data_IF_411237325380
#
_entry.id   IF_411237325380
#
_cell.length_a   1.000
_cell.length_b   1.000
_cell.length_c   1.000
_cell.angle_alpha   90.00
_cell.angle_beta   90.00
_cell.angle_gamma   90.00
#
_symmetry.space_group_name_H-M   'P 1'
#
loop_
_entity.id
_entity.type
_entity.pdbx_description
1 polymer ?
#
# COMPACT_ATOMS: atom_id res chain seq x y z
N UNK A 1 -0.78 81.72 -8.71
CA UNK A 1 -2.09 81.11 -8.44
C UNK A 1 -2.14 80.20 -9.49
N UNK A 2 -3.31 79.24 -9.61
CA UNK A 2 -2.06 77.61 -9.18
C UNK A 2 -2.71 76.32 -10.04
N UNK A 3 -2.14 75.38 -10.11
CA UNK A 3 -2.42 74.07 -10.47
C UNK A 3 -1.57 73.34 -11.74
N UNK A 4 -1.40 72.40 -12.10
CA UNK A 4 -1.54 70.93 -10.81
C UNK A 4 -0.18 70.33 -11.73
N UNK A 5 0.23 69.74 -10.26
CA UNK A 5 1.49 68.44 -10.47
C UNK A 5 0.00 67.31 -10.76
N UNK A 6 0.43 66.75 -11.50
CA UNK A 6 -0.40 65.18 -11.75
C UNK A 6 0.08 64.55 -12.64
N UNK A 7 0.86 63.55 -11.60
CA UNK A 7 1.14 62.03 -12.46
C UNK A 7 0.56 61.30 -12.90
N UNK A 8 0.88 60.62 -14.02
CA UNK A 8 0.66 59.67 -14.88
C UNK A 8 1.84 58.69 -14.65
N UNK A 9 1.90 57.80 -13.67
CA UNK A 9 2.24 56.50 -13.57
C UNK A 9 1.56 55.45 -14.46
N UNK A 10 1.45 55.53 -15.51
CA UNK A 10 1.16 54.71 -15.92
C UNK A 10 1.14 53.45 -15.46
N UNK A 11 0.07 52.72 -14.51
CA UNK A 11 -0.15 51.49 -13.65
C UNK A 11 -0.31 50.25 -14.76
N UNK A 12 1.17 49.83 -14.64
CA UNK A 12 0.65 48.34 -15.82
C UNK A 12 0.58 47.85 -14.52
N UNK A 13 -1.14 47.54 -14.42
CA UNK A 13 -1.89 46.42 -14.09
C UNK A 13 -1.15 45.21 -14.42
N UNK A 14 -0.89 44.70 -14.29
CA UNK A 14 -0.50 43.50 -14.90
C UNK A 14 -1.90 42.24 -13.92
N UNK A 15 -3.04 42.31 -14.75
CA UNK A 15 -3.94 40.97 -14.25
C UNK A 15 -3.16 39.84 -14.45
N UNK A 16 -2.57 39.76 -13.44
CA UNK A 16 -2.12 38.27 -13.56
C UNK A 16 -3.43 37.37 -12.95
N UNK A 17 -4.47 36.82 -14.08
CA UNK A 17 -5.28 36.11 -13.69
C UNK A 17 -4.96 34.93 -13.92
N UNK A 18 -3.98 34.03 -12.78
CA UNK A 18 -3.80 33.11 -12.32
C UNK A 18 -5.03 32.70 -12.17
N UNK A 19 -4.75 31.33 -13.53
CA UNK A 19 -5.54 30.49 -13.22
C UNK A 19 -5.18 29.62 -12.14
N UNK A 20 -5.92 29.16 -10.81
CA UNK A 20 -6.09 28.19 -10.23
C UNK A 20 -6.39 27.36 -10.80
N UNK A 21 -5.47 26.42 -11.56
CA UNK A 21 -5.44 24.79 -11.81
C UNK A 21 -5.63 24.39 -10.82
N UNK A 22 -6.95 24.16 -10.17
CA UNK A 22 -7.21 23.26 -9.63
C UNK A 22 -6.38 22.12 -9.73
N UNK A 23 -5.50 21.38 -9.02
CA UNK A 23 -4.69 20.36 -9.43
C UNK A 23 -5.41 19.46 -9.42
N UNK A 24 -5.77 18.57 -10.57
CA UNK A 24 -6.65 17.05 -10.47
C UNK A 24 -6.38 16.72 -9.28
N UNK A 25 -7.63 16.15 -8.64
CA UNK A 25 -7.54 14.88 -7.37
C UNK A 25 -6.23 13.46 -7.40
N UNK A 26 -5.36 13.88 -6.91
CA UNK A 26 -4.46 12.71 -7.36
C UNK A 26 -5.56 11.43 -6.28
N UNK A 27 -5.69 10.50 -7.32
CA UNK A 27 -6.44 9.13 -6.74
C UNK A 27 -5.25 8.83 -5.23
N UNK A 28 -5.48 7.85 -4.26
CA UNK A 28 -5.15 7.47 -3.37
C UNK A 28 -5.43 6.05 -2.95
N UNK A 29 -4.76 5.30 -2.80
CA UNK A 29 -4.99 4.08 -2.85
C UNK A 29 -4.45 3.19 -1.03
N UNK A 30 -5.17 2.80 -0.43
CA UNK A 30 -5.32 2.15 0.62
C UNK A 30 -5.28 0.20 0.49
N UNK A 31 -4.08 -0.68 0.62
CA UNK A 31 -3.92 -2.28 0.85
C UNK A 31 -4.50 -2.38 2.06
N UNK A 32 -5.00 -3.01 2.32
CA UNK A 32 -5.12 -3.61 3.81
C UNK A 32 -5.32 -4.89 3.21
N UNK A 33 -4.30 -5.95 3.66
CA UNK A 33 -3.99 -7.30 3.42
C UNK A 33 -3.90 -7.87 4.78
N UNK A 34 -4.77 -9.08 5.01
CA UNK A 34 -4.77 -10.01 6.28
C UNK A 34 -4.35 -11.34 5.69
N UNK A 35 -3.10 -11.68 6.64
CA UNK A 35 -2.65 -12.82 6.21
C UNK A 35 -3.35 -13.76 6.29
N UNK A 36 -3.20 -15.34 5.76
CA UNK A 36 -4.11 -16.71 5.79
C UNK A 36 -5.18 -16.48 6.12
N UNK A 37 -5.86 -15.67 5.55
CA UNK A 37 -7.72 -14.88 5.50
C UNK A 37 -8.28 -15.91 4.64
N UNK A 38 -8.66 -16.96 4.46
CA UNK A 38 -9.57 -17.85 3.82
C UNK A 38 -11.17 -17.35 3.56
N UNK A 39 -11.66 -17.46 2.34
CA UNK A 39 -13.18 -16.59 1.89
C UNK A 39 -13.83 -17.29 2.70
N UNK A 40 -13.73 -18.37 2.93
CA UNK A 40 -14.94 -19.56 3.74
C UNK A 40 -14.94 -19.40 4.99
N UNK A 41 -14.02 -19.07 5.79
CA UNK A 41 -13.62 -18.68 7.02
C UNK A 41 -14.03 -17.35 7.27
N UNK A 42 -13.73 -16.52 6.21
CA UNK A 42 -14.56 -14.54 6.03
C UNK A 42 -15.79 -15.02 6.04
N UNK A 43 -17.17 -15.74 5.34
CA UNK A 43 -18.40 -15.72 5.40
C UNK A 43 -18.82 -16.55 6.63
N UNK A 44 -18.23 -17.43 7.39
CA UNK A 44 -18.74 -17.84 8.63
C UNK A 44 -18.28 -17.13 9.76
N UNK A 45 -17.69 -15.87 9.63
CA UNK A 45 -17.30 -14.91 10.83
C UNK A 45 -18.63 -14.39 10.52
N UNK A 46 -18.31 -13.50 11.99
CA UNK A 46 -19.29 -12.17 12.04
C UNK A 46 -18.21 -10.96 11.97
N UNK A 47 -18.65 -10.42 10.32
CA UNK A 47 -17.04 -9.20 10.30
C UNK A 47 -18.44 -7.81 9.78
N UNK A 48 -19.02 -7.65 10.27
CA UNK A 48 -19.81 -6.53 10.01
C UNK A 48 -18.92 -5.28 8.84
N UNK A 49 -18.01 -5.08 9.55
CA UNK A 49 -17.34 -3.61 8.70
C UNK A 49 -16.75 -4.06 7.45
N UNK A 50 -15.74 -5.83 6.86
CA UNK A 50 -15.92 -6.02 6.13
C UNK A 50 -17.07 -6.50 5.26
N UNK A 51 -17.93 -6.87 5.85
CA UNK A 51 -19.47 -7.34 5.24
C UNK A 51 -20.05 -5.48 4.52
N UNK A 52 -20.03 -4.57 5.08
CA UNK A 52 -20.52 -3.44 4.68
C UNK A 52 -19.03 -3.00 3.56
N UNK A 53 -17.71 -3.15 3.26
CA UNK A 53 -17.13 -2.88 2.57
C UNK A 53 -17.40 -3.69 1.34
N UNK A 54 -17.90 -4.95 1.42
CA UNK A 54 -18.39 -5.69 0.49
C UNK A 54 -19.63 -5.57 -0.26
N UNK A 55 -20.39 -5.18 0.39
CA UNK A 55 -21.87 -4.44 0.01
C UNK A 55 -21.59 -2.94 -0.72
N UNK A 56 -20.54 -2.23 -0.44
CA UNK A 56 -20.57 -1.06 -1.00
C UNK A 56 -19.25 -1.09 -1.85
N UNK A 57 -18.79 -2.57 -2.23
CA UNK A 57 -17.85 -2.71 -3.14
C UNK A 57 -17.91 -3.76 -4.38
N UNK A 58 -16.84 -4.26 -4.35
CA UNK A 58 -16.43 -5.49 -5.29
C UNK A 58 -16.09 -6.60 -4.17
N UNK A 59 -16.45 -7.92 -4.54
CA UNK A 59 -15.88 -9.35 -4.10
C UNK A 59 -15.92 -10.17 -4.93
N UNK A 60 -14.63 -10.95 -4.96
CA UNK A 60 -14.18 -11.61 -5.93
C UNK A 60 -13.24 -12.84 -5.31
N UNK A 61 -14.37 -13.71 -5.34
CA UNK A 61 -13.73 -15.17 -5.00
C UNK A 61 -12.46 -16.23 -5.59
N UNK A 62 -12.26 -15.61 -6.49
CA UNK A 62 -10.90 -16.26 -7.58
C UNK A 62 -9.79 -15.64 -7.51
N UNK A 63 -9.27 -15.45 -6.31
CA UNK A 63 -7.96 -14.88 -6.41
C UNK A 63 -7.06 -16.31 -5.81
N UNK A 64 -5.99 -16.42 -7.02
CA UNK A 64 -5.49 -17.58 -7.09
C UNK A 64 -3.99 -16.95 -6.62
N UNK A 65 -3.35 -17.59 -5.97
CA UNK A 65 -1.94 -16.82 -5.36
C UNK A 65 -0.89 -18.14 -5.96
N UNK A 66 -1.40 -19.01 -7.07
CA UNK A 66 -1.06 -19.67 -8.26
C UNK A 66 -1.45 -19.80 -9.15
N UNK A 67 -0.06 -20.16 -10.03
CA UNK A 67 0.15 -20.27 -11.70
C UNK A 67 -1.36 -20.83 -12.23
N UNK A 68 -2.09 -20.19 -12.69
CA UNK A 68 -3.40 -20.96 -13.41
C UNK A 68 -2.91 -22.12 -14.35
N UNK A 69 -1.91 -22.73 -14.74
CA UNK A 69 -1.63 -23.89 -15.66
C UNK A 69 -1.43 -25.29 -14.51
N UNK A 70 -1.01 -24.52 -13.35
CA UNK A 70 -0.21 -25.66 -12.40
C UNK A 70 0.75 -25.41 -12.42
N UNK A 71 1.95 -24.54 -12.95
CA UNK A 71 3.27 -24.77 -13.27
C UNK A 71 4.02 -23.89 -11.91
N UNK A 72 3.80 -23.58 -10.78
CA UNK A 72 3.66 -23.36 -9.64
C UNK A 72 4.88 -23.44 -9.72
N UNK A 73 6.07 -22.50 -9.15
CA UNK A 73 7.34 -22.37 -8.60
C UNK A 73 7.28 -22.95 -7.06
N UNK A 74 6.33 -22.50 -6.41
CA UNK A 74 5.97 -22.11 -5.28
C UNK A 74 4.89 -22.43 -4.67
N UNK A 75 4.72 -22.81 -3.30
CA UNK A 75 3.02 -23.13 -2.62
C UNK A 75 2.55 -22.27 -1.98
N UNK A 76 1.10 -22.21 -1.94
CA UNK A 76 0.98 -21.08 -1.03
C UNK A 76 1.33 -20.64 0.25
N UNK A 77 2.27 -19.69 0.31
CA UNK A 77 3.28 -19.61 1.24
C UNK A 77 2.86 -18.15 0.92
N UNK A 78 3.44 -17.18 2.62
CA UNK A 78 3.28 -15.51 2.47
C UNK A 78 3.89 -15.18 1.57
N UNK A 79 5.69 -15.26 1.84
CA UNK A 79 6.58 -14.65 0.72
C UNK A 79 6.23 -14.37 -0.81
N UNK A 80 6.08 -16.33 -1.31
CA UNK A 80 5.19 -15.98 -2.77
C UNK A 80 4.09 -14.91 -3.12
N UNK A 81 3.32 -15.27 -1.95
CA UNK A 81 1.98 -14.74 -2.12
C UNK A 81 2.30 -12.90 -2.16
N UNK A 82 2.85 -12.38 -0.96
CA UNK A 82 3.16 -10.77 -0.96
C UNK A 82 3.79 -10.26 -1.83
N UNK A 83 4.92 -11.18 -2.70
CA UNK A 83 5.58 -10.98 -3.76
C UNK A 83 4.58 -11.01 -4.88
N UNK A 84 3.66 -11.61 -5.23
CA UNK A 84 2.86 -12.05 -6.59
C UNK A 84 2.13 -10.23 -6.13
N UNK A 85 1.25 -10.19 -4.84
CA UNK A 85 0.48 -9.10 -4.62
C UNK A 85 1.37 -7.62 -5.06
N UNK A 86 2.30 -7.15 -4.95
CA UNK A 86 3.19 -6.49 -4.79
C UNK A 86 3.92 -6.59 -5.71
N UNK A 87 4.29 -7.07 -6.77
CA UNK A 87 5.11 -7.07 -8.12
C UNK A 87 4.40 -7.34 -9.29
N UNK A 88 2.56 -7.84 -9.32
CA UNK A 88 1.83 -7.87 -10.44
C UNK A 88 2.64 -9.42 -11.00
N UNK A 89 3.43 -10.21 -10.47
CA UNK A 89 4.18 -11.13 -11.37
C UNK A 89 4.07 -12.32 -10.29
N UNK A 90 4.04 -13.79 -11.33
CA UNK A 90 4.16 -14.78 -9.87
C UNK A 90 5.59 -15.23 -9.85
N UNK A 91 5.57 -16.57 -9.08
CA UNK A 91 7.28 -16.54 -8.85
C UNK A 91 8.31 -17.21 -9.39
N UNK A 92 7.73 -17.60 -10.68
CA UNK A 92 9.00 -17.84 -11.48
C UNK A 92 9.20 -16.74 -12.04
N UNK A 93 9.20 -15.60 -11.86
CA UNK A 93 9.26 -14.42 -12.48
C UNK A 93 9.99 -13.64 -11.67
N UNK A 94 9.58 -13.39 -10.12
CA UNK A 94 9.66 -12.89 -8.88
C UNK A 94 10.96 -13.29 -8.13
N UNK A 95 10.81 -14.61 -8.28
CA UNK A 95 12.12 -15.31 -7.68
C UNK A 95 11.77 -15.89 -6.25
N UNK A 96 10.86 -15.46 -5.46
CA UNK A 96 10.23 -16.00 -4.37
C UNK A 96 10.03 -17.08 -3.95
N UNK A 97 10.04 -18.14 -3.86
CA UNK A 97 9.59 -19.98 -3.66
C UNK A 97 8.90 -19.86 -2.44
N UNK A 98 9.32 -19.16 -1.19
CA UNK A 98 9.83 -19.57 0.56
C UNK A 98 9.52 -18.54 0.87
N UNK A 99 9.41 -18.27 2.59
CA UNK A 99 9.51 -17.26 3.30
C UNK A 99 11.22 -17.14 3.31
N UNK A 100 12.12 -17.71 2.64
CA UNK A 100 13.63 -17.49 3.28
C UNK A 100 14.04 -16.22 2.06
N UNK A 101 12.63 -16.06 0.79
CA UNK A 101 13.66 -15.06 -0.09
C UNK A 101 15.12 -15.02 -0.58
N UNK A 102 15.59 -16.48 -0.96
CA UNK A 102 16.69 -16.62 -1.17
C UNK A 102 17.49 -16.22 -2.33
N UNK A 103 16.44 -15.76 -3.42
CA UNK A 103 17.03 -15.13 -4.61
C UNK A 103 15.85 -13.88 -5.11
N UNK A 104 15.23 -13.28 -4.35
CA UNK A 104 14.24 -12.13 -5.09
C UNK A 104 14.88 -11.61 -6.55
N UNK A 105 14.28 -11.35 -7.47
CA UNK A 105 14.42 -10.62 -8.61
C UNK A 105 13.44 -9.65 -8.68
N UNK A 106 13.50 -8.50 -7.85
CA UNK A 106 12.56 -7.09 -7.68
C UNK A 106 13.54 -6.27 -8.43
N UNK A 107 14.87 -5.99 -8.41
CA UNK A 107 15.22 -5.06 -9.40
C UNK A 107 14.74 -5.56 -10.95
N UNK A 108 14.50 -6.96 -11.16
CA UNK A 108 14.02 -7.01 -12.57
C UNK A 108 12.00 -6.76 -12.93
N UNK A 109 11.32 -6.96 -11.70
CA UNK A 109 10.40 -6.91 -11.31
C UNK A 109 9.66 -5.97 -10.22
N UNK A 110 10.33 -5.22 -10.18
CA UNK A 110 9.91 -4.02 -9.04
C UNK A 110 8.51 -4.36 -8.55
N UNK A 111 8.50 -3.86 -7.32
CA UNK A 111 7.25 -4.06 -6.43
C UNK A 111 6.57 -2.71 -6.48
N UNK A 112 5.47 -2.83 -6.20
CA UNK A 112 4.59 -1.68 -6.59
C UNK A 112 4.69 0.12 -6.50
N UNK A 113 5.36 0.26 -5.22
CA UNK A 113 6.32 1.63 -4.76
C UNK A 113 6.85 2.09 -5.60
N UNK A 114 7.78 1.29 -6.39
CA UNK A 114 9.02 1.48 -7.28
C UNK A 114 8.57 1.88 -8.01
N UNK A 115 7.51 1.02 -8.77
CA UNK A 115 6.40 1.64 -10.11
C UNK A 115 5.69 2.54 -10.08
N UNK A 116 5.53 3.12 -8.71
CA UNK A 116 4.55 3.88 -8.93
C UNK A 116 5.68 5.33 -8.98
N UNK A 117 6.77 5.12 -8.02
CA UNK A 117 7.71 6.10 -8.13
C UNK A 117 9.01 6.15 -9.84
N UNK A 118 8.65 5.27 -10.13
CA UNK A 118 8.88 5.65 -11.60
C UNK A 118 8.17 6.40 -12.53
N UNK A 119 6.75 6.41 -12.29
CA UNK A 119 5.79 7.32 -13.01
C UNK A 119 6.01 8.87 -12.43
N UNK A 120 5.50 8.98 -10.76
CA UNK A 120 5.51 9.98 -10.37
C UNK A 120 6.88 9.82 -9.30
N UNK A 121 7.79 10.33 -9.34
CA UNK A 121 9.04 10.50 -8.75
C UNK A 121 8.75 11.18 -7.22
N UNK A 122 7.26 12.37 -7.01
CA UNK A 122 7.59 12.83 -6.02
C UNK A 122 5.76 11.84 -4.91
N UNK A 123 5.48 10.92 -5.71
CA UNK A 123 4.38 10.26 -5.10
C UNK A 123 4.66 10.07 -3.53
N UNK A 124 3.89 9.75 -2.69
CA UNK A 124 4.48 9.28 -1.46
C UNK A 124 3.83 7.66 -0.84
N UNK A 125 4.38 7.05 -0.61
CA UNK A 125 4.40 5.95 -0.25
C UNK A 125 4.64 5.55 1.11
N UNK A 126 3.58 4.58 2.02
CA UNK A 126 4.00 4.06 3.25
C UNK A 126 3.18 2.53 3.55
N UNK A 127 4.65 1.76 4.16
CA UNK A 127 4.09 0.64 4.43
C UNK A 127 3.65 0.35 6.26
N UNK A 128 2.96 -0.59 6.78
CA UNK A 128 2.42 -0.99 8.13
C UNK A 128 2.20 -2.35 8.44
N UNK A 129 3.32 -2.97 8.50
CA UNK A 129 3.43 -4.38 8.80
C UNK A 129 3.32 -5.22 9.71
N UNK A 130 3.30 -6.14 10.39
CA UNK A 130 3.14 -6.95 11.66
C UNK A 130 4.28 -8.30 10.78
N UNK A 131 4.31 -8.55 10.33
CA UNK A 131 5.62 -9.65 9.39
C UNK A 131 7.13 -8.03 9.11
N UNK A 132 7.92 -8.51 9.55
CA UNK A 132 8.88 -8.19 9.47
C UNK A 132 9.57 -8.56 7.27
N UNK A 133 9.69 -9.58 7.00
CA UNK A 133 10.00 -9.58 5.63
C UNK A 133 9.12 -8.33 4.68
N UNK A 134 7.95 -8.06 4.81
CA UNK A 134 7.48 -6.82 3.84
C UNK A 134 8.67 -5.50 3.98
N UNK A 135 8.31 -5.53 4.94
CA UNK A 135 9.56 -3.98 5.30
C UNK A 135 11.05 -4.30 4.98
N UNK A 136 11.64 -5.02 5.24
CA UNK A 136 13.02 -5.60 4.91
C UNK A 136 13.03 -6.14 3.59
N UNK A 137 12.18 -6.66 2.93
CA UNK A 137 12.24 -7.68 1.94
C UNK A 137 11.63 -7.17 0.69
N UNK A 138 10.18 -6.80 0.96
CA UNK A 138 9.62 -6.29 -0.55
C UNK A 138 9.44 -5.24 -0.60
N UNK A 139 8.88 -4.22 0.00
CA UNK A 139 8.56 -2.85 -0.23
C UNK A 139 9.57 -1.57 -0.02
N UNK A 140 11.34 -2.29 -0.50
CA UNK A 140 12.21 -1.36 -0.59
C UNK A 140 12.13 0.51 -0.80
N UNK A 141 11.33 0.25 -1.67
CA UNK A 141 11.20 2.21 -2.16
C UNK A 141 9.96 2.33 -1.27
N UNK A 142 9.43 2.18 -0.49
CA UNK A 142 8.98 3.32 0.94
C UNK A 142 9.66 4.04 1.00
N UNK A 143 8.88 5.30 1.15
CA UNK A 143 9.18 6.96 1.80
C UNK A 143 8.96 6.32 3.49
N UNK A 144 7.98 5.40 4.24
CA UNK A 144 7.75 5.11 5.34
C UNK A 144 7.48 3.63 5.56
N UNK A 145 8.58 3.14 5.82
CA UNK A 145 8.19 1.92 6.60
C UNK A 145 8.37 1.00 7.61
N UNK A 146 7.56 0.63 8.06
CA UNK A 146 7.27 0.36 9.65
C UNK A 146 6.73 -0.97 10.01
N UNK A 147 7.71 -1.62 10.82
CA UNK A 147 7.60 -3.21 11.36
C UNK A 147 7.06 -3.10 12.79
N UNK A 148 6.30 -3.74 12.90
CA UNK A 148 5.64 -3.86 14.16
C UNK A 148 5.49 -5.43 14.87
N UNK A 149 6.25 -6.26 14.47
CA UNK A 149 6.65 -7.85 14.45
C UNK A 149 7.68 -7.74 15.64
N UNK A 150 7.42 -8.25 17.02
CA UNK A 150 8.81 -8.56 17.68
C UNK A 150 8.83 -9.84 18.14
N UNK A 151 10.25 -10.29 19.21
CA UNK A 151 9.83 -12.24 19.19
C UNK A 151 8.96 -12.72 20.18
N UNK A 152 7.93 -11.23 20.72
CA UNK A 152 6.85 -12.26 21.68
C UNK A 152 5.87 -13.01 20.53
N UNK A 153 6.09 -12.94 19.32
CA UNK A 153 4.85 -13.08 18.41
C UNK A 153 3.56 -13.00 18.78
N UNK A 154 3.25 -12.01 19.74
CA UNK A 154 1.96 -11.62 20.17
C UNK A 154 1.19 -10.61 18.70
N UNK A 155 0.63 -11.64 17.44
CA UNK A 155 -0.08 -11.03 16.22
C UNK A 155 -1.17 -10.32 16.90
N UNK A 156 -1.97 -10.24 17.82
CA UNK A 156 -2.99 -9.57 18.07
C UNK A 156 -2.58 -8.18 18.71
N UNK A 157 -1.34 -8.13 19.38
CA UNK A 157 -0.83 -6.77 19.70
C UNK A 157 -0.24 -6.09 18.84
N UNK A 158 0.67 -6.42 17.64
CA UNK A 158 0.85 -6.24 16.73
C UNK A 158 0.45 -5.42 15.80
N UNK A 159 -0.94 -6.19 15.35
CA UNK A 159 -2.29 -5.45 14.31
C UNK A 159 -2.36 -4.84 14.81
N UNK A 160 -3.13 -4.44 16.28
CA UNK A 160 -4.02 -3.31 16.84
C UNK A 160 -2.77 -1.95 16.75
N UNK A 161 -1.88 -2.23 16.70
CA UNK A 161 -0.16 -1.15 17.01
C UNK A 161 -0.40 -0.62 15.63
N UNK A 162 -0.11 -1.56 14.83
CA UNK A 162 -0.04 -1.28 13.34
C UNK A 162 -0.80 -0.50 12.88
N UNK A 163 -2.48 -1.34 12.80
CA UNK A 163 -3.60 -0.02 12.67
C UNK A 163 -3.92 1.18 13.45
N UNK A 164 -3.51 1.05 14.52
CA UNK A 164 -3.36 2.64 15.28
C UNK A 164 -2.13 3.25 14.53
N UNK A 165 -1.20 3.20 14.30
CA UNK A 165 0.02 3.95 13.73
C UNK A 165 -0.50 4.05 12.29
N UNK A 166 -0.89 3.33 11.61
CA UNK A 166 -1.49 3.70 9.97
C UNK A 166 -2.77 4.52 10.56
N UNK A 167 -3.67 4.93 10.86
CA UNK A 167 -4.76 5.96 11.37
C UNK A 167 -4.24 7.15 12.00
N UNK A 168 -3.27 6.81 12.70
CA UNK A 168 -2.80 8.54 13.13
C UNK A 168 -1.84 9.04 11.71
N UNK A 169 -1.19 8.36 11.24
CA UNK A 169 -0.12 8.62 10.01
C UNK A 169 -1.41 9.23 8.83
N UNK A 170 -2.42 8.57 8.36
CA UNK A 170 -3.46 8.94 7.52
C UNK A 170 -4.08 10.27 8.49
N UNK A 171 -4.03 10.82 9.37
CA UNK A 171 -4.62 12.11 10.36
C UNK A 171 -3.43 13.09 9.85
N UNK A 172 -2.28 13.10 9.73
CA UNK A 172 -1.30 13.70 9.61
C UNK A 172 -0.51 14.11 7.98
N UNK A 173 -0.75 12.53 6.93
CA UNK A 173 0.13 12.69 5.82
C UNK A 173 -1.26 12.18 5.14
N UNK A 174 -0.76 12.39 3.57
CA UNK A 174 -1.63 11.62 2.41
C UNK A 174 -0.70 11.08 1.81
N UNK A 175 -0.48 10.42 1.77
CA UNK A 175 0.29 8.94 0.76
C UNK A 175 -0.62 9.14 -0.75
N UNK A 176 -0.04 8.86 -1.58
CA UNK A 176 -0.70 8.27 -2.79
C UNK A 176 -0.66 6.55 -3.04
N UNK A 177 -0.10 5.85 -2.06
CA UNK A 177 -0.21 4.57 -1.96
C UNK A 177 0.36 4.18 -0.39
N UNK A 178 -1.04 3.30 0.16
CA UNK A 178 -0.55 2.99 1.40
C UNK A 178 -0.94 1.54 1.49
N UNK A 179 0.27 0.61 2.16
CA UNK A 179 0.01 -0.77 2.66
C UNK A 179 0.07 -1.33 3.93
N UNK A 180 -1.25 -1.85 4.39
CA UNK A 180 -1.14 -2.10 5.88
C UNK A 180 -1.15 -3.97 5.47
N UNK A 181 -0.43 -4.53 6.75
CA UNK A 181 -0.67 -5.99 6.62
C UNK A 181 -0.97 -5.87 7.96
N UNK A 182 -1.86 -6.87 7.99
CA UNK A 182 -1.95 -7.57 9.32
C UNK A 182 -2.04 -9.49 9.28
N UNK A 183 -1.61 -10.02 10.49
CA UNK A 183 -0.86 -11.21 10.75
C UNK A 183 -1.85 -12.12 11.43
N UNK A 184 -2.69 -11.43 12.45
CA UNK A 184 -2.91 -12.13 13.34
C UNK A 184 -3.67 -13.60 12.84
N UNK A 185 -5.02 -13.40 12.06
CA UNK A 185 -5.97 -14.57 11.30
C UNK A 185 -4.89 -15.84 10.92
N UNK A 186 -3.87 -15.41 10.07
CA UNK A 186 -2.76 -16.52 9.87
C UNK A 186 -2.22 -17.38 10.99
N UNK A 187 -1.64 -16.53 11.99
CA UNK A 187 -0.99 -17.20 12.99
C UNK A 187 -2.26 -17.95 14.31
N UNK A 188 -3.18 -17.37 14.18
CA UNK A 188 -4.32 -17.67 14.93
C UNK A 188 -4.82 -19.81 14.24
N UNK A 189 -4.66 -18.99 12.42
CA UNK A 189 -5.03 -20.36 12.06
C UNK A 189 -4.28 -21.44 12.10
N UNK A 190 -2.95 -21.22 12.77
CA UNK A 190 -1.97 -22.17 12.81
C UNK A 190 -1.57 -23.03 14.13
N UNK A 191 -2.05 -22.03 14.97
CA UNK A 191 -2.17 -22.62 16.78
C UNK A 191 -3.01 -24.10 17.16
#
# INVERSE_FOLDING_TARGET
MPRALTRLFAAFLLILLGSACEAEPVPRVLIVGIDGCRPDALQTARTPHLDALVADGIWFEGTDIREPDGTDAADTVSGPGWSNLLTGVWPDKHGVLDNKFTAPRYDRYPHVFARLKEARPEAVTASFSTWKPIADKIVSAADLSRDFSDDSKDYRLFDERAAAACIEYLGVATPELLVLYQGQVDEAGHA
#
